data_IF_894251572820
#
_entry.id   IF_894251572820
#
_cell.length_a   1.000
_cell.length_b   1.000
_cell.length_c   1.000
_cell.angle_alpha   90.00
_cell.angle_beta   90.00
_cell.angle_gamma   90.00
#
_symmetry.space_group_name_H-M   'P 1'
#
loop_
_entity.id
_entity.type
_entity.pdbx_description
1 polymer ?
#
# COMPACT_ATOMS: atom_id res chain seq x y z
N UNK A 1 11.07 8.79 -48.83
CA UNK A 1 11.71 8.86 -47.64
C UNK A 1 10.42 7.94 -46.69
N UNK A 2 10.67 7.17 -45.61
CA UNK A 2 9.68 6.66 -44.91
C UNK A 2 9.21 7.28 -43.79
N UNK A 3 8.03 7.74 -43.88
CA UNK A 3 7.54 8.41 -42.56
C UNK A 3 7.81 7.28 -41.45
N UNK A 4 8.26 7.33 -40.24
CA UNK A 4 8.51 6.39 -38.76
C UNK A 4 6.55 6.69 -38.42
N UNK A 5 6.21 5.34 -38.53
CA UNK A 5 4.73 5.51 -37.77
C UNK A 5 4.96 5.98 -35.67
N UNK A 6 4.70 7.17 -35.62
CA UNK A 6 4.73 6.91 -33.83
C UNK A 6 3.76 6.11 -32.98
N UNK A 7 2.58 6.02 -33.48
CA UNK A 7 1.64 5.55 -32.33
C UNK A 7 1.56 4.24 -31.80
N UNK A 8 1.92 3.41 -31.98
CA UNK A 8 2.27 1.80 -31.39
C UNK A 8 2.97 1.75 -29.87
N UNK A 9 4.09 2.67 -30.06
CA UNK A 9 5.56 2.38 -28.73
C UNK A 9 5.01 2.45 -27.38
N UNK A 10 3.84 3.40 -27.24
CA UNK A 10 3.36 3.51 -25.60
C UNK A 10 2.53 2.42 -25.40
N UNK A 11 1.74 2.05 -25.96
CA UNK A 11 1.05 0.90 -25.93
C UNK A 11 1.27 -0.71 -24.89
N UNK A 12 2.52 -0.85 -26.05
CA UNK A 12 3.54 -2.12 -25.82
C UNK A 12 3.71 -2.27 -23.71
N UNK A 13 4.43 -1.17 -23.85
CA UNK A 13 5.60 -0.78 -22.35
C UNK A 13 4.36 -0.61 -21.22
N UNK A 14 3.12 -0.19 -21.27
CA UNK A 14 1.91 -0.19 -20.74
C UNK A 14 1.14 -1.74 -20.13
N UNK A 15 0.85 -2.42 -21.52
CA UNK A 15 0.08 -3.70 -21.33
C UNK A 15 1.36 -4.61 -20.37
N UNK A 16 2.48 -4.67 -21.34
CA UNK A 16 3.22 -5.36 -20.39
C UNK A 16 3.96 -5.15 -18.72
N UNK A 17 3.60 -3.63 -18.46
CA UNK A 17 3.83 -2.90 -16.98
C UNK A 17 2.25 -3.75 -16.51
N UNK A 18 1.11 -3.80 -17.03
CA UNK A 18 -0.12 -4.32 -16.20
C UNK A 18 0.06 -5.77 -16.04
N UNK A 19 0.15 -6.61 -17.12
CA UNK A 19 0.53 -8.10 -17.26
C UNK A 19 1.45 -8.16 -15.93
N UNK A 20 2.45 -7.55 -15.64
CA UNK A 20 3.44 -8.08 -14.64
C UNK A 20 3.06 -7.47 -13.38
N UNK A 21 1.80 -6.72 -13.59
CA UNK A 21 1.59 -6.43 -12.24
C UNK A 21 -0.13 -7.08 -11.40
N UNK A 22 -0.48 -7.98 -12.73
CA UNK A 22 -1.64 -9.13 -12.70
C UNK A 22 -1.16 -10.14 -11.22
N UNK A 23 -2.20 -9.91 -10.64
CA UNK A 23 -2.24 -10.90 -9.32
C UNK A 23 -2.24 -12.34 -9.69
N UNK A 24 -1.13 -13.31 -9.50
CA UNK A 24 -0.74 -14.24 -9.81
C UNK A 24 -1.29 -15.66 -9.05
N UNK A 25 -1.77 -15.14 -7.38
CA UNK A 25 -2.30 -15.96 -6.59
C UNK A 25 -3.41 -15.75 -5.93
N UNK A 26 -4.24 -16.52 -6.16
CA UNK A 26 -6.27 -16.54 -5.45
C UNK A 26 -5.77 -17.11 -3.93
N UNK A 27 -5.67 -16.87 -2.67
CA UNK A 27 -6.07 -16.93 -1.51
C UNK A 27 -7.39 -16.67 -0.72
N UNK A 28 -8.07 -17.95 -0.26
CA UNK A 28 -8.93 -17.39 0.66
C UNK A 28 -8.43 -16.67 2.16
N UNK A 29 -9.05 -14.91 2.09
CA UNK A 29 -8.46 -14.66 3.54
C UNK A 29 -9.13 -14.22 3.94
N UNK A 30 -8.79 -14.33 6.18
CA UNK A 30 -10.03 -13.69 6.99
C UNK A 30 -10.35 -12.19 6.19
N UNK A 31 -10.94 -11.88 6.99
CA UNK A 31 -11.29 -10.24 6.59
C UNK A 31 -10.53 -9.18 7.23
N UNK A 32 -9.69 -9.35 8.49
CA UNK A 32 -8.66 -9.24 9.18
C UNK A 32 -7.66 -9.05 8.30
N UNK A 33 -6.89 -9.89 7.67
CA UNK A 33 -5.71 -10.16 6.52
C UNK A 33 -6.10 -8.97 5.86
N UNK A 34 -7.20 -9.49 4.95
CA UNK A 34 -7.58 -8.47 3.59
C UNK A 34 -7.21 -6.95 4.25
N UNK A 35 -8.17 -6.15 5.53
CA UNK A 35 -8.10 -5.30 5.95
C UNK A 35 -6.43 -4.80 5.96
N UNK A 36 -5.84 -5.31 6.85
CA UNK A 36 -4.58 -5.03 6.91
C UNK A 36 -3.87 -4.90 5.98
N UNK A 37 -3.77 -5.72 4.97
CA UNK A 37 -3.25 -5.62 4.10
C UNK A 37 -3.48 -5.04 2.73
N UNK A 38 -4.65 -4.38 3.04
CA UNK A 38 -5.35 -2.87 2.15
C UNK A 38 -5.09 -2.07 3.29
N UNK A 39 -4.77 -1.63 4.25
CA UNK A 39 -4.25 -0.88 4.75
C UNK A 39 -2.46 -0.57 4.79
N UNK A 40 -1.94 -1.60 4.65
CA UNK A 40 -0.02 -1.33 4.21
C UNK A 40 0.10 -0.86 2.83
N UNK A 41 -0.77 -1.06 1.98
CA UNK A 41 -0.32 -1.29 0.99
C UNK A 41 -0.55 0.40 0.77
N UNK A 42 -2.13 0.79 1.25
CA UNK A 42 -2.31 1.99 0.84
C UNK A 42 -1.13 3.32 1.26
N UNK A 43 -0.87 2.61 2.54
CA UNK A 43 0.55 3.72 3.50
C UNK A 43 1.59 3.62 2.62
N UNK A 44 2.27 1.89 1.96
CA UNK A 44 3.21 2.26 0.87
C UNK A 44 2.93 3.05 -0.33
N UNK A 45 1.71 2.90 -0.74
CA UNK A 45 1.50 3.87 -1.80
C UNK A 45 1.20 5.17 -1.66
N UNK A 46 1.03 5.63 -0.67
CA UNK A 46 0.97 6.87 0.05
C UNK A 46 2.71 7.68 -0.16
N UNK A 47 3.87 6.62 -0.47
CA UNK A 47 4.90 6.90 -0.15
C UNK A 47 5.37 7.37 -1.60
N UNK A 48 6.37 8.53 -1.88
CA UNK A 48 7.12 9.01 -2.95
C UNK A 48 8.21 7.40 -3.06
N UNK A 49 7.63 7.28 -4.36
CA UNK A 49 9.10 6.64 -4.94
C UNK A 49 8.77 6.74 -6.38
N UNK A 50 10.11 6.24 -7.41
CA UNK A 50 9.91 6.21 -8.36
C UNK A 50 10.37 4.88 -9.83
N UNK A 51 10.44 3.83 -8.95
CA UNK A 51 11.09 2.77 -9.56
C UNK A 51 9.69 1.87 -9.62
N UNK A 52 9.65 0.55 -11.06
CA UNK A 52 8.98 -0.66 -10.72
C UNK A 52 8.80 -1.23 -9.73
N UNK A 53 8.04 -1.26 -8.56
CA UNK A 53 8.28 -2.32 -7.75
C UNK A 53 7.72 -4.11 -8.01
N UNK A 54 8.21 -4.75 -7.36
CA UNK A 54 8.31 -6.20 -8.01
C UNK A 54 8.63 -6.89 -7.29
N UNK A 55 7.72 -8.01 -7.07
CA UNK A 55 7.02 -9.11 -6.29
C UNK A 55 8.41 -9.41 -5.41
N UNK A 56 8.58 -10.00 -4.27
CA UNK A 56 9.49 -10.85 -3.55
C UNK A 56 10.84 -9.87 -3.94
N UNK A 57 10.91 -9.18 -3.24
CA UNK A 57 11.73 -7.98 -2.98
C UNK A 57 11.83 -7.07 -2.30
N UNK A 58 12.55 -7.01 -1.12
CA UNK A 58 12.91 -5.90 -0.31
C UNK A 58 12.95 -4.36 -0.43
N UNK A 59 11.98 -3.74 0.40
CA UNK A 59 12.28 -2.78 -0.16
C UNK A 59 12.07 -1.74 1.47
N UNK A 60 11.76 -0.55 1.80
CA UNK A 60 12.19 0.03 2.80
C UNK A 60 11.52 1.74 3.37
N UNK A 61 10.45 1.31 3.53
CA UNK A 61 9.70 2.47 4.20
C UNK A 61 10.49 3.34 5.51
N UNK A 62 10.35 4.74 4.83
CA UNK A 62 10.98 5.84 5.61
C UNK A 62 9.94 6.92 5.66
N UNK A 63 10.15 7.81 6.72
CA UNK A 63 9.00 8.85 7.21
C UNK A 63 9.86 9.82 7.85
N UNK A 64 9.70 10.76 6.99
CA UNK A 64 10.22 12.78 7.21
C UNK A 64 9.33 13.53 7.32
N UNK A 65 8.95 14.32 8.28
CA UNK A 65 8.11 15.29 8.29
C UNK A 65 8.39 16.45 6.84
N UNK A 66 7.16 16.62 6.03
CA UNK A 66 6.61 16.99 5.17
C UNK A 66 6.10 18.25 5.04
N UNK A 67 7.07 19.34 5.20
CA UNK A 67 6.30 20.59 4.68
C UNK A 67 5.67 20.88 3.54
N UNK A 68 4.29 21.04 3.11
CA UNK A 68 3.52 21.38 2.09
C UNK A 68 4.76 22.70 0.84
N UNK A 69 4.65 22.40 -0.07
CA UNK A 69 5.68 23.55 -0.59
C UNK A 69 4.55 23.58 -1.74
N UNK A 70 4.86 24.96 -2.58
CA UNK A 70 3.71 25.67 -3.39
C UNK A 70 2.24 25.26 -2.78
N UNK A 71 1.96 25.12 -2.04
CA UNK A 71 0.20 24.78 -1.48
C UNK A 71 0.63 23.24 -2.04
N UNK A 72 1.34 22.40 -2.54
CA UNK A 72 1.07 21.09 -2.68
C UNK A 72 1.62 20.08 -1.36
N UNK A 73 0.83 19.24 -1.24
CA UNK A 73 1.11 18.62 -0.11
C UNK A 73 1.77 17.82 -0.53
N UNK A 74 3.08 17.04 0.26
CA UNK A 74 4.27 16.51 0.25
C UNK A 74 4.30 15.32 1.08
N UNK A 75 4.39 14.10 0.25
CA UNK A 75 4.51 12.75 1.03
C UNK A 75 5.31 12.90 2.62
N UNK A 76 4.66 12.47 3.52
CA UNK A 76 5.69 12.22 5.17
C UNK A 76 6.53 10.65 4.38
N UNK A 77 5.73 10.30 3.14
CA UNK A 77 6.40 8.59 3.46
C UNK A 77 6.99 8.58 2.31
N UNK A 78 8.20 7.47 2.42
CA UNK A 78 9.43 7.37 1.33
C UNK A 78 9.61 5.82 1.32
N UNK A 79 9.65 5.32 0.07
CA UNK A 79 9.99 3.72 -0.17
C UNK A 79 11.19 3.26 -0.63
N UNK A 80 12.02 3.15 -0.94
CA UNK A 80 13.28 2.87 -1.29
C UNK A 80 13.88 1.43 -1.38
N UNK A 81 15.05 1.19 -2.04
CA UNK A 81 15.66 0.18 -2.21
C UNK A 81 17.05 -0.36 -1.38
N UNK A 82 17.04 0.75 -0.68
CA UNK A 82 18.43 1.16 0.14
C UNK A 82 18.04 0.79 1.58
N UNK A 83 18.56 -0.22 2.00
CA UNK A 83 18.55 -0.33 3.55
C UNK A 83 19.55 0.29 4.89
N UNK A 84 18.82 0.76 5.61
CA UNK A 84 19.11 1.99 6.27
C UNK A 84 20.29 2.11 6.81
N UNK A 85 21.33 0.84 7.02
CA UNK A 85 22.82 0.79 7.11
C UNK A 85 23.66 1.36 5.87
N UNK A 86 23.15 1.01 4.69
CA UNK A 86 23.45 1.72 3.53
C UNK A 86 23.14 2.91 2.64
N UNK A 87 22.02 3.88 3.55
CA UNK A 87 21.85 5.06 3.09
C UNK A 87 23.15 6.31 3.04
N UNK A 88 24.12 5.84 3.41
CA UNK A 88 25.37 7.24 3.44
C UNK A 88 24.90 8.41 3.78
N UNK A 89 25.28 9.24 3.16
CA UNK A 89 24.46 10.32 3.39
C UNK A 89 23.23 10.73 3.42
N UNK A 90 22.61 9.91 2.20
CA UNK A 90 20.92 10.13 1.71
C UNK A 90 19.85 10.36 3.19
N UNK A 91 19.47 11.69 2.58
CA UNK A 91 18.07 11.87 3.98
C UNK A 91 17.28 11.59 3.57
N UNK A 92 16.42 10.07 3.78
CA UNK A 92 15.29 9.76 4.05
C UNK A 92 14.47 9.89 5.08
N UNK A 93 14.84 10.45 6.19
CA UNK A 93 14.35 10.15 7.63
C UNK A 93 14.53 9.10 8.02
N UNK A 94 13.31 8.38 9.29
CA UNK A 94 13.48 7.67 10.06
C UNK A 94 12.86 6.42 9.46
N UNK A 95 13.95 5.47 9.50
CA UNK A 95 13.31 4.11 9.17
C UNK A 95 12.68 3.61 9.90
N UNK A 96 11.09 2.72 9.02
CA UNK A 96 9.78 2.53 9.75
C UNK A 96 9.81 1.21 9.70
N UNK A 97 10.30 0.86 8.68
CA UNK A 97 9.93 -1.12 8.23
C UNK A 97 10.56 -1.85 7.19
N UNK A 98 10.39 -2.75 6.52
CA UNK A 98 10.77 -3.70 5.64
C UNK A 98 9.62 -3.76 5.10
N UNK A 99 9.50 -3.58 3.75
CA UNK A 99 8.02 -4.08 3.46
C UNK A 99 8.66 -4.78 2.27
N UNK A 100 7.64 -5.78 1.76
CA UNK A 100 7.64 -6.99 0.60
C UNK A 100 6.01 -6.86 0.39
N UNK A 101 6.45 -6.74 -1.66
CA UNK A 101 5.56 -6.92 -2.37
C UNK A 101 5.50 -8.17 -2.77
N UNK A 102 3.88 -9.09 -2.24
CA UNK A 102 3.70 -10.18 -2.58
C UNK A 102 3.64 -11.03 -4.17
N UNK A 103 2.88 -11.80 -4.22
CA UNK A 103 2.67 -11.85 -5.78
C UNK A 103 1.43 -12.18 -6.01
N UNK A 104 0.26 -11.79 -4.94
CA UNK A 104 -0.66 -11.08 -5.20
C UNK A 104 -0.57 -9.69 -5.42
N UNK A 105 0.42 -9.21 -5.27
CA UNK A 105 0.38 -7.60 -5.09
C UNK A 105 -0.55 -6.78 -4.20
N UNK A 106 -0.72 -7.47 -2.91
CA UNK A 106 -0.74 -6.79 -1.43
C UNK A 106 0.66 -6.60 -0.96
N UNK A 107 1.16 -5.61 -0.25
CA UNK A 107 2.19 -5.55 0.32
C UNK A 107 2.21 -5.82 1.75
N UNK A 108 3.22 -6.27 2.98
CA UNK A 108 3.38 -6.25 3.80
C UNK A 108 4.67 -5.70 4.52
N UNK A 109 4.50 -5.15 5.46
CA UNK A 109 5.31 -4.50 6.30
C UNK A 109 5.74 -5.66 7.61
N UNK A 110 7.17 -5.38 7.92
CA UNK A 110 8.01 -6.05 9.27
C UNK A 110 8.21 -4.53 9.73
N UNK A 111 7.58 -3.77 11.38
CA UNK A 111 8.18 -2.84 11.93
C UNK A 111 9.45 -2.85 12.34
N UNK A 112 10.50 -1.36 12.31
CA UNK A 112 11.49 -2.12 13.51
C UNK A 112 10.73 -1.59 14.77
N UNK A 113 11.72 -2.29 15.57
CA UNK A 113 11.50 -2.28 17.31
C UNK A 113 11.56 -0.71 17.85
N UNK A 114 12.48 0.23 16.88
CA UNK A 114 12.61 1.42 17.43
C UNK A 114 11.48 2.38 17.27
N UNK A 115 10.41 1.45 16.87
CA UNK A 115 9.55 2.92 16.20
C UNK A 115 8.54 3.46 17.07
N UNK A 116 8.59 2.69 18.57
CA UNK A 116 7.85 3.30 19.72
C UNK A 116 8.91 4.92 20.12
N UNK A 117 10.19 4.41 20.00
CA UNK A 117 10.74 6.11 20.39
C UNK A 117 10.05 7.29 19.62
N UNK A 118 9.78 7.56 17.99
CA UNK A 118 9.19 8.06 17.33
C UNK A 118 8.16 8.87 17.96
N UNK A 119 7.96 9.26 18.55
CA UNK A 119 6.60 10.24 19.08
C UNK A 119 5.43 10.57 17.70
N UNK A 120 6.71 11.57 16.92
CA UNK A 120 5.97 12.55 15.94
C UNK A 120 5.80 11.15 14.70
N UNK A 121 6.40 10.52 14.24
CA UNK A 121 6.08 8.87 13.45
C UNK A 121 5.23 8.59 14.14
N UNK A 122 4.40 7.89 15.15
CA UNK A 122 2.84 7.71 15.71
C UNK A 122 2.24 7.98 15.35
N UNK A 123 2.09 9.44 15.58
CA UNK A 123 1.04 10.30 15.49
C UNK A 123 1.16 10.58 14.00
N UNK A 124 1.60 10.23 12.85
CA UNK A 124 1.48 10.17 11.74
C UNK A 124 1.01 9.15 11.04
N UNK A 125 1.18 7.81 11.91
CA UNK A 125 0.57 6.55 11.75
C UNK A 125 -0.97 6.67 12.07
N UNK A 126 -1.12 7.49 12.72
CA UNK A 126 -2.12 7.20 14.06
C UNK A 126 -3.23 8.03 13.05
N UNK A 127 -2.78 9.48 12.54
CA UNK A 127 -3.69 10.19 11.86
C UNK A 127 -4.28 9.28 10.39
N UNK A 128 -3.47 8.24 9.81
CA UNK A 128 -3.39 8.04 8.81
C UNK A 128 -4.09 6.98 9.12
N UNK A 129 -3.97 5.72 10.53
CA UNK A 129 -5.24 5.05 10.40
C UNK A 129 -6.54 5.76 10.84
N UNK A 130 -6.53 6.76 11.25
CA UNK A 130 -8.08 7.29 11.57
C UNK A 130 -8.43 7.69 10.16
N UNK A 131 -8.01 8.17 9.51
CA UNK A 131 -8.23 8.60 7.98
C UNK A 131 -9.08 7.44 7.64
N UNK A 132 -7.75 5.84 7.07
CA UNK A 132 -8.59 4.96 6.85
C UNK A 132 -9.72 4.36 7.48
N UNK A 133 -10.14 4.65 9.01
CA UNK A 133 -11.01 3.98 9.52
C UNK A 133 -12.26 5.09 9.01
N UNK A 134 -12.09 6.62 8.93
CA UNK A 134 -13.15 7.61 9.01
C UNK A 134 -13.78 7.17 7.10
N UNK A 135 -12.52 6.75 6.10
CA UNK A 135 -13.22 6.50 5.13
C UNK A 135 -13.76 5.29 4.63
N UNK A 136 -13.77 4.59 5.46
CA UNK A 136 -14.27 2.91 5.81
C UNK A 136 -15.38 2.88 6.23
N UNK A 137 -15.78 3.85 6.88
CA UNK A 137 -16.75 3.38 7.99
C UNK A 137 -18.12 4.24 7.35
N UNK A 138 -18.57 3.26 6.24
CA UNK A 138 -19.73 3.24 5.85
C UNK A 138 -20.39 2.14 5.58
N UNK A 139 -21.88 2.50 4.56
CA UNK A 139 -22.62 1.10 4.50
C UNK A 139 -22.23 0.41 2.49
N UNK A 140 -21.37 1.42 2.43
CA UNK A 140 -20.73 0.87 0.90
C UNK A 140 -20.01 -0.50 1.32
N UNK A 141 -19.79 -1.32 0.30
CA UNK A 141 -19.37 -2.34 0.49
C UNK A 141 -17.55 -2.08 0.45
N UNK A 142 -16.86 -3.09 1.03
CA UNK A 142 -15.11 -2.36 1.15
C UNK A 142 -14.15 -2.08 -0.57
N UNK A 143 -15.04 -2.58 -1.41
CA UNK A 143 -14.53 -2.74 -2.53
C UNK A 143 -14.71 -1.18 -3.16
N UNK A 144 -16.16 -0.68 -3.35
CA UNK A 144 -16.26 0.70 -3.28
C UNK A 144 -15.46 1.81 -2.96
N UNK A 145 -14.48 1.72 -1.76
CA UNK A 145 -13.41 2.60 -1.48
C UNK A 145 -12.26 2.21 -2.08
N UNK A 146 -11.41 0.94 -2.72
CA UNK A 146 -10.42 0.59 -3.84
C UNK A 146 -10.13 1.72 -4.66
N UNK A 147 -8.69 1.76 -4.77
CA UNK A 147 -8.59 2.82 -5.23
C UNK A 147 -8.15 2.29 -6.39
N UNK A 148 -8.57 1.95 -7.63
CA UNK A 148 -8.82 1.71 -8.97
C UNK A 148 -7.94 2.26 -9.78
N UNK A 149 -8.07 3.64 -9.75
CA UNK A 149 -7.77 4.32 -10.60
C UNK A 149 -7.49 6.17 -9.64
N UNK A 150 -6.45 6.48 -9.71
CA UNK A 150 -6.07 7.21 -9.02
C UNK A 150 -5.12 8.24 -9.89
N UNK A 151 -5.77 9.40 -10.64
CA UNK A 151 -5.21 10.22 -12.17
C UNK A 151 -4.07 10.75 -11.00
N UNK A 152 -3.73 11.42 -10.23
CA UNK A 152 -3.12 11.90 -9.54
C UNK A 152 -1.75 11.57 -8.94
N UNK A 153 -1.70 10.01 -8.72
CA UNK A 153 -0.74 9.55 -8.37
C UNK A 153 1.21 9.07 -9.68
N UNK A 154 1.70 9.14 -9.72
CA UNK A 154 2.81 8.61 -10.56
C UNK A 154 3.06 7.16 -11.45
N UNK A 155 3.15 7.61 -12.40
CA UNK A 155 2.74 6.32 -13.06
C UNK A 155 2.59 5.10 -12.70
N UNK A 156 4.01 4.22 -11.88
CA UNK A 156 4.19 3.30 -11.14
C UNK A 156 3.13 3.29 -10.41
N UNK A 157 2.71 4.20 -9.19
CA UNK A 157 2.33 4.36 -8.22
C UNK A 157 0.38 3.87 -8.68
N UNK A 158 0.09 4.67 -9.83
CA UNK A 158 -1.36 3.50 -9.80
C UNK A 158 -1.09 2.46 -11.21
N UNK A 159 -0.78 2.29 -11.29
CA UNK A 159 -0.59 0.77 -11.43
C UNK A 159 -0.75 -0.05 -10.35
N UNK A 160 0.76 -0.13 -9.36
CA UNK A 160 0.60 -1.11 -8.10
C UNK A 160 -1.31 -0.78 -7.33
N UNK A 161 -1.94 1.03 -7.48
CA UNK A 161 -3.14 0.99 -6.86
C UNK A 161 -4.21 -0.01 -7.57
N UNK A 162 -4.06 -0.16 -9.22
CA UNK A 162 -5.05 -0.66 -10.06
C UNK A 162 -4.94 -2.50 -9.65
N UNK A 163 -3.88 -2.67 -9.26
CA UNK A 163 -3.59 -4.36 -9.32
C UNK A 163 -3.80 -5.03 -7.70
N UNK A 164 -3.19 -3.83 -6.63
CA UNK A 164 -4.13 -3.87 -5.16
C UNK A 164 -5.49 -4.00 -5.35
N UNK A 165 -6.31 -2.75 -6.00
CA UNK A 165 -7.66 -3.21 -6.21
C UNK A 165 -8.06 -4.24 -6.33
N UNK A 166 -7.40 -5.04 -8.02
CA UNK A 166 -7.85 -5.76 -8.64
C UNK A 166 -7.57 -7.29 -7.61
N UNK A 167 -6.44 -7.68 -6.67
CA UNK A 167 -6.46 -8.37 -5.77
C UNK A 167 -6.86 -8.53 -4.37
N UNK A 168 -7.52 -7.22 -4.29
CA UNK A 168 -8.25 -7.31 -2.77
C UNK A 168 -9.88 -7.93 -3.16
N UNK A 169 -10.50 -7.15 -4.46
CA UNK A 169 -11.99 -7.81 -5.00
C UNK A 169 -11.87 -8.78 -5.15
N UNK A 170 -10.83 -9.91 -5.33
CA UNK A 170 -10.99 -10.96 -5.59
C UNK A 170 -10.51 -11.49 -4.74
N UNK A 171 -10.15 -11.60 -3.58
CA UNK A 171 -9.55 -11.85 -2.35
C UNK A 171 -10.86 -12.07 -1.33
N UNK A 172 -11.68 -11.12 -1.87
CA UNK A 172 -13.22 -10.71 -0.90
C UNK A 172 -14.38 -11.41 -1.86
N UNK A 173 -14.15 -11.30 -2.84
CA UNK A 173 -14.84 -12.49 -3.52
C UNK A 173 -14.50 -14.18 -3.29
N UNK A 174 -13.56 -14.45 -3.38
CA UNK A 174 -13.07 -16.10 -3.18
C UNK A 174 -13.34 -16.04 -1.52
N UNK A 175 -13.17 -15.14 -0.60
CA UNK A 175 -13.45 -16.01 0.87
C UNK A 175 -15.18 -15.33 1.00
N UNK A 176 -16.32 -14.99 -0.02
CA UNK A 176 -17.77 -14.65 0.61
C UNK A 176 -17.92 -13.41 1.17
N UNK A 177 -17.22 -12.24 1.60
CA UNK A 177 -17.14 -10.86 2.25
C UNK A 177 -17.63 -10.09 1.14
N UNK A 178 -18.20 -9.86 -0.15
CA UNK A 178 -18.30 -8.91 -0.75
C UNK A 178 -19.73 -8.76 -0.66
N UNK A 179 -20.70 -9.20 0.19
CA UNK A 179 -21.99 -8.26 1.03
C UNK A 179 -21.70 -7.47 2.09
N UNK A 180 -20.35 -7.60 2.97
CA UNK A 180 -20.27 -7.17 3.98
C UNK A 180 -20.15 -5.67 3.91
N UNK A 181 -20.76 -4.95 4.66
CA UNK A 181 -20.77 -3.38 4.65
C UNK A 181 -19.11 -2.52 4.95
N UNK A 182 -18.53 -1.79 4.51
CA UNK A 182 -16.95 -1.88 5.18
C UNK A 182 -16.86 -1.48 6.27
N UNK A 183 -17.78 -0.55 7.07
CA UNK A 183 -18.22 -0.56 9.12
C UNK A 183 -17.87 -1.95 9.23
N UNK A 184 -18.27 -2.72 8.76
CA UNK A 184 -18.30 -4.00 9.55
C UNK A 184 -17.23 -4.70 9.50
N UNK A 185 -16.27 -4.51 8.65
CA UNK A 185 -14.87 -4.83 8.44
C UNK A 185 -13.84 -4.67 9.57
N UNK A 186 -14.38 -3.56 9.94
CA UNK A 186 -13.53 -2.49 11.14
C UNK A 186 -13.88 -3.60 12.49
N UNK A 187 -14.95 -3.61 12.45
CA UNK A 187 -15.76 -4.52 13.75
C UNK A 187 -15.55 -5.74 13.83
N UNK A 188 -15.01 -6.43 13.38
CA UNK A 188 -14.32 -8.22 12.74
C UNK A 188 -13.24 -7.92 13.16
N UNK A 189 -12.44 -7.05 13.02
CA UNK A 189 -10.56 -6.85 13.15
C UNK A 189 -10.51 -6.29 14.56
N UNK A 190 -11.65 -5.55 14.89
CA UNK A 190 -11.34 -4.75 16.12
C UNK A 190 -11.55 -6.21 17.53
N UNK A 191 -12.23 -6.85 16.76
CA UNK A 191 -12.73 -8.27 18.13
C UNK A 191 -11.58 -9.11 18.53
N UNK A 192 -10.37 -8.95 17.69
CA UNK A 192 -9.08 -9.97 17.61
C UNK A 192 -7.68 -9.09 17.84
N UNK A 193 -7.76 -8.03 18.26
CA UNK A 193 -6.72 -7.18 18.34
C UNK A 193 -6.63 -6.47 19.58
N UNK A 194 -5.31 -6.93 20.42
CA UNK A 194 -5.61 -6.70 22.16
C UNK A 194 -5.22 -5.18 21.89
N UNK A 195 -6.01 -4.35 21.65
CA UNK A 195 -5.80 -2.62 21.99
C UNK A 195 -4.99 -2.02 21.02
N UNK A 196 -4.26 -2.53 20.51
CA UNK A 196 -2.92 -1.74 19.89
C UNK A 196 -3.55 -1.27 18.32
N UNK A 197 -3.39 0.00 18.56
CA UNK A 197 -3.67 1.20 17.79
C UNK A 197 -2.81 0.93 16.61
N UNK A 198 -1.95 0.15 16.43
CA UNK A 198 -1.20 -0.68 15.08
C UNK A 198 -1.58 -2.16 14.29
N UNK A 199 -2.48 -2.67 14.95
CA UNK A 199 -3.09 -4.17 14.97
C UNK A 199 -2.94 -4.54 13.44
N UNK A 200 -3.79 -3.37 12.65
CA UNK A 200 -3.49 -3.61 11.23
C UNK A 200 -1.91 -3.52 10.16
N UNK A 201 -1.46 -2.99 10.61
CA UNK A 201 0.17 -3.32 10.23
C UNK A 201 1.25 -4.56 10.58
N UNK A 202 0.33 -5.66 11.50
CA UNK A 202 1.10 -6.51 12.16
C UNK A 202 0.61 -7.76 11.89
N UNK A 203 0.13 -7.96 11.01
CA UNK A 203 -0.20 -9.25 10.15
C UNK A 203 1.15 -9.46 8.90
N UNK A 204 1.85 -10.67 9.10
CA UNK A 204 2.41 -10.89 8.82
C UNK A 204 2.05 -12.27 7.69
N UNK A 205 2.03 -12.81 6.36
CA UNK A 205 1.56 -13.21 6.10
C UNK A 205 2.26 -14.93 6.44
N UNK A 206 1.79 -15.56 6.98
CA UNK A 206 2.09 -17.22 6.87
C UNK A 206 2.79 -17.70 5.55
N UNK A 207 3.77 -18.11 5.65
CA UNK A 207 4.97 -18.54 4.64
C UNK A 207 4.21 -20.08 4.57
#
# INVERSE_FOLDING_TARGET
MKSPNPQGKGAVPLLAAWEAMTPITLANKTAQRILGEYFTSLLILSAEFAFKPVPNKDYFLYWKPSLPVDNKPVSAWRLSLIEPERLGDLDLGIYVGRCLLQYDMTWSIVLTETLAEHRDLLADLQEFHQQFQTTNNDEQSLESHLPFFVEQLPFYRRLAATALSSSLSRSIKASALDSIPARQWLSLSAENSDGNSLGLLQYQPSH
#
